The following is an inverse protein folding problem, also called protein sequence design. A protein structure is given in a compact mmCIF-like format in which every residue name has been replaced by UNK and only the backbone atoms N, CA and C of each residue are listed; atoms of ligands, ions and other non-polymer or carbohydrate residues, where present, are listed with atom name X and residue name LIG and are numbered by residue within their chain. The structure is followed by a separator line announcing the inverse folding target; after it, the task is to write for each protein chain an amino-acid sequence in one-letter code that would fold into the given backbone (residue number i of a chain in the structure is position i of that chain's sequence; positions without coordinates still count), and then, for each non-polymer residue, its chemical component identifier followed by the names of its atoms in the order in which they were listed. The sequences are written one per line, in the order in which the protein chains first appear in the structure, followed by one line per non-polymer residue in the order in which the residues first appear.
data_IF_087954672238
#
_entry.id   IF_087954672238
#
_cell.length_a   1.000
_cell.length_b   1.000
_cell.length_c   1.000
_cell.angle_alpha   90.00
_cell.angle_beta   90.00
_cell.angle_gamma   90.00
#
_symmetry.space_group_name_H-M   'P 1'
#
loop_
_entity.id
_entity.type
_entity.pdbx_description
1 polymer ?
#
# COMPACT_ATOMS: atom_id res chain seq x y z
N UNK A 1 -33.68 -35.65 47.13
CA UNK A 1 -32.85 -36.02 45.56
C UNK A 1 -32.88 -35.36 44.63
N UNK A 2 -34.01 -34.98 44.18
CA UNK A 2 -33.97 -34.26 42.98
C UNK A 2 -33.31 -32.40 42.86
N UNK A 3 -32.92 -32.04 43.98
CA UNK A 3 -32.31 -30.54 43.71
C UNK A 3 -31.01 -30.00 43.39
N UNK A 4 -30.19 -31.51 43.80
CA UNK A 4 -28.52 -31.57 42.82
C UNK A 4 -28.39 -32.16 41.79
N UNK A 5 -29.67 -31.90 40.61
CA UNK A 5 -29.48 -32.31 39.68
C UNK A 5 -29.87 -31.66 38.98
N UNK A 6 -30.29 -29.94 39.22
CA UNK A 6 -30.49 -29.13 38.23
C UNK A 6 -29.08 -27.96 39.05
N UNK A 7 -28.57 -27.90 39.39
CA UNK A 7 -27.14 -27.23 39.91
C UNK A 7 -26.38 -27.79 38.76
N UNK A 8 -25.78 -29.32 38.87
CA UNK A 8 -25.19 -29.68 38.18
C UNK A 8 -25.10 -29.05 35.97
N UNK A 9 -26.42 -29.12 35.71
CA UNK A 9 -26.72 -28.52 34.61
C UNK A 9 -26.48 -27.36 34.35
N UNK A 10 -26.65 -26.46 35.43
CA UNK A 10 -27.18 -25.06 34.87
C UNK A 10 -25.25 -24.66 34.85
N UNK A 11 -24.34 -25.23 35.70
CA UNK A 11 -22.70 -25.27 35.68
C UNK A 11 -22.09 -25.67 34.92
N UNK A 12 -22.84 -26.83 33.86
CA UNK A 12 -22.47 -27.23 32.86
C UNK A 12 -22.41 -26.67 31.48
N UNK A 13 -23.67 -25.76 31.71
CA UNK A 13 -23.96 -25.29 30.79
C UNK A 13 -23.30 -23.73 30.20
N UNK A 14 -23.02 -23.13 31.64
CA UNK A 14 -22.00 -21.98 31.78
C UNK A 14 -20.48 -22.39 31.44
N UNK A 15 -20.61 -23.09 31.73
CA UNK A 15 -18.82 -23.68 31.01
C UNK A 15 -18.59 -23.71 29.56
N UNK A 16 -19.99 -24.57 29.12
CA UNK A 16 -20.02 -25.03 27.43
C UNK A 16 -19.84 -23.30 27.10
N UNK A 17 -20.87 -22.62 27.29
CA UNK A 17 -20.99 -21.25 27.01
C UNK A 17 -19.86 -20.30 26.99
N UNK A 18 -19.13 -19.96 28.32
CA UNK A 18 -18.40 -19.84 28.32
C UNK A 18 -16.85 -19.84 27.11
N UNK A 19 -16.78 -21.72 27.22
CA UNK A 19 -15.56 -21.94 25.69
C UNK A 19 -16.30 -21.84 24.73
N UNK A 20 -17.42 -21.66 24.45
CA UNK A 20 -18.26 -21.12 22.80
C UNK A 20 -17.60 -19.81 22.35
N UNK A 21 -17.83 -18.91 23.69
CA UNK A 21 -17.32 -17.78 23.39
C UNK A 21 -16.08 -17.46 23.45
N UNK A 22 -15.32 -17.68 24.14
CA UNK A 22 -13.74 -18.21 24.18
C UNK A 22 -13.00 -18.35 22.56
N UNK A 23 -13.58 -19.08 22.13
CA UNK A 23 -13.22 -20.35 21.09
C UNK A 23 -13.84 -19.16 19.86
N UNK A 24 -15.19 -18.21 20.04
CA UNK A 24 -15.61 -17.47 19.06
C UNK A 24 -14.25 -16.03 19.28
N UNK A 25 -13.78 -15.51 20.15
CA UNK A 25 -12.88 -14.75 20.37
C UNK A 25 -12.08 -14.71 19.55
N UNK A 26 -10.74 -16.19 19.46
CA UNK A 26 -9.86 -16.62 19.48
C UNK A 26 -10.13 -16.50 17.58
N UNK A 27 -10.90 -17.33 17.65
CA UNK A 27 -11.08 -17.42 15.86
C UNK A 27 -11.28 -16.04 15.42
N UNK A 28 -12.04 -14.84 15.96
CA UNK A 28 -12.28 -13.44 15.34
C UNK A 28 -10.60 -13.13 15.24
N UNK A 29 -9.97 -13.22 16.17
CA UNK A 29 -8.28 -12.38 16.87
C UNK A 29 -7.48 -13.12 15.41
N UNK A 30 -7.55 -14.38 15.24
CA UNK A 30 -6.78 -15.11 13.97
C UNK A 30 -7.37 -14.75 12.54
N UNK A 31 -8.47 -14.20 12.83
CA UNK A 31 -9.06 -13.98 11.04
C UNK A 31 -8.34 -11.81 10.96
N UNK A 32 -7.74 -11.28 11.95
CA UNK A 32 -7.83 -10.01 12.06
C UNK A 32 -5.98 -9.98 11.53
N UNK A 33 -5.38 -11.00 11.33
CA UNK A 33 -3.82 -11.12 11.01
C UNK A 33 -4.00 -11.15 9.45
N UNK A 34 -4.66 -10.97 8.48
CA UNK A 34 -4.60 -10.77 6.93
C UNK A 34 -4.95 -9.53 6.33
N UNK A 35 -5.30 -8.60 7.15
CA UNK A 35 -5.50 -7.03 6.72
C UNK A 35 -3.93 -6.29 5.88
N UNK A 36 -3.09 -7.11 6.24
CA UNK A 36 -1.76 -6.31 5.60
C UNK A 36 -1.76 -7.00 3.61
N UNK A 37 -2.17 -8.50 3.82
CA UNK A 37 -2.30 -8.82 2.42
C UNK A 37 -3.23 -7.43 1.29
N UNK A 38 -4.39 -7.27 2.41
CA UNK A 38 -5.44 -6.79 1.26
C UNK A 38 -5.32 -5.05 0.87
N UNK A 39 -4.16 -4.05 2.09
CA UNK A 39 -3.61 -3.02 1.80
C UNK A 39 -2.69 -2.56 0.85
N UNK A 40 -2.02 -3.67 0.63
CA UNK A 40 -0.93 -3.81 -0.07
C UNK A 40 -0.91 -3.71 -1.92
N UNK A 41 -2.31 -4.21 -1.78
CA UNK A 41 -3.09 -4.32 -3.59
C UNK A 41 -3.61 -3.25 -3.59
N UNK A 42 -4.64 -2.52 -2.51
CA UNK A 42 -5.16 -1.15 -2.68
C UNK A 42 -4.19 -0.10 -2.75
N UNK A 43 -2.91 -0.19 -2.05
CA UNK A 43 -1.60 1.11 -2.21
C UNK A 43 -1.24 0.76 -3.38
N UNK A 44 -1.40 -0.17 -4.21
CA UNK A 44 -0.31 -0.80 -5.90
C UNK A 44 -1.60 0.50 -6.60
N UNK A 45 -2.27 0.27 -6.69
CA UNK A 45 -3.89 0.87 -7.26
C UNK A 45 -4.35 2.26 -7.01
N UNK A 46 -3.50 2.62 -5.40
CA UNK A 46 -3.87 4.03 -5.11
C UNK A 46 -2.98 4.97 -6.07
N UNK A 47 -1.65 4.25 -6.33
CA UNK A 47 -0.48 4.86 -7.35
C UNK A 47 -0.15 4.99 -8.54
N UNK A 48 -0.96 4.25 -9.19
CA UNK A 48 -1.66 4.04 -10.54
C UNK A 48 -2.39 5.30 -10.80
N UNK A 49 -3.92 4.69 -10.64
CA UNK A 49 -4.71 5.94 -10.40
C UNK A 49 -4.71 7.19 -10.12
N UNK A 50 -3.82 7.65 -8.84
CA UNK A 50 -3.34 9.19 -8.77
C UNK A 50 -2.47 9.61 -10.03
N UNK A 51 -1.57 8.96 -10.25
CA UNK A 51 -0.39 9.37 -11.41
C UNK A 51 -1.05 9.40 -13.02
N UNK A 52 -2.42 8.86 -12.68
CA UNK A 52 -3.28 8.80 -13.92
C UNK A 52 -4.27 10.31 -13.78
N UNK A 53 -4.58 10.62 -12.37
CA UNK A 53 -5.01 11.91 -12.05
C UNK A 53 -4.10 13.04 -11.91
N UNK A 54 -3.40 13.04 -11.91
CA UNK A 54 -2.15 13.70 -12.07
C UNK A 54 -1.49 14.41 -13.44
N UNK A 55 -1.22 13.02 -14.34
CA UNK A 55 -1.32 13.19 -15.88
C UNK A 55 -2.61 13.94 -16.63
N UNK A 56 -3.42 13.52 -15.99
CA UNK A 56 -5.00 14.06 -16.87
C UNK A 56 -5.32 15.21 -16.08
N UNK A 57 -5.05 15.72 -15.27
CA UNK A 57 -5.44 16.81 -14.65
C UNK A 57 -5.14 18.15 -16.02
N UNK A 58 -7.08 18.73 -15.32
CA UNK A 58 -7.20 20.36 -16.36
C UNK A 58 -6.60 21.35 -15.58
N UNK A 59 -6.05 21.36 -14.91
CA UNK A 59 -5.30 22.53 -13.97
C UNK A 59 -3.89 22.36 -13.63
N UNK A 60 -2.91 22.62 -14.15
CA UNK A 60 -1.48 22.70 -13.44
C UNK A 60 -1.45 23.31 -12.60
N UNK A 61 -2.39 24.35 -12.21
CA UNK A 61 -1.88 25.13 -10.81
C UNK A 61 -1.35 24.19 -9.98
N UNK A 62 -2.94 23.79 -9.68
CA UNK A 62 -3.06 22.71 -8.47
C UNK A 62 -2.11 21.38 -8.55
N UNK A 63 -1.56 20.46 -9.47
CA UNK A 63 -0.63 19.87 -9.71
C UNK A 63 0.82 20.52 -9.84
N UNK A 64 1.11 21.66 -9.92
CA UNK A 64 2.25 22.43 -9.76
C UNK A 64 2.26 22.17 -8.03
N UNK A 65 1.75 22.84 -7.27
CA UNK A 65 1.61 22.83 -6.04
C UNK A 65 1.36 21.47 -4.81
N UNK A 66 0.72 20.72 -5.51
CA UNK A 66 0.57 19.70 -5.21
C UNK A 66 1.56 18.28 -5.37
N UNK A 67 1.86 18.66 -6.01
CA UNK A 67 2.98 17.51 -6.80
C UNK A 67 4.34 17.11 -6.18
N UNK A 68 4.83 18.14 -5.30
CA UNK A 68 5.84 17.70 -4.14
C UNK A 68 5.61 16.80 -2.96
N UNK A 69 4.35 17.05 -2.71
CA UNK A 69 4.15 15.99 -1.40
C UNK A 69 3.29 14.62 -2.39
N UNK A 70 2.99 14.87 -3.22
CA UNK A 70 2.82 13.26 -3.83
C UNK A 70 4.06 12.68 -4.62
N UNK A 71 5.00 13.53 -4.87
CA UNK A 71 6.19 12.82 -4.48
C UNK A 71 7.11 11.82 -3.77
N UNK A 72 7.06 12.55 -3.01
CA UNK A 72 7.33 12.41 -1.31
C UNK A 72 6.76 10.97 -0.80
N UNK A 73 5.68 10.84 -0.88
CA UNK A 73 3.86 9.93 -1.01
C UNK A 73 4.87 8.72 -1.38
N UNK A 74 5.01 8.56 -2.78
CA UNK A 74 5.06 7.32 -3.49
C UNK A 74 6.55 7.10 -3.10
N UNK A 75 7.54 7.66 -2.70
CA UNK A 75 8.94 7.61 -2.23
C UNK A 75 8.45 6.91 -0.85
N UNK A 76 7.81 7.14 0.03
CA UNK A 76 7.67 6.03 1.41
C UNK A 76 6.94 5.17 1.04
N UNK A 77 6.23 4.86 0.51
CA UNK A 77 5.59 3.40 -0.17
C UNK A 77 6.65 2.56 -0.56
N UNK A 78 6.99 3.32 -1.61
CA UNK A 78 8.90 2.48 -2.26
C UNK A 78 9.93 2.19 -1.11
N UNK A 79 9.67 2.89 -0.28
CA UNK A 79 11.36 3.06 1.21
C UNK A 79 10.58 1.26 2.24
N UNK A 80 8.69 1.40 2.14
CA UNK A 80 8.48 -0.03 2.93
C UNK A 80 8.63 -0.76 1.63
N UNK A 81 8.10 -0.90 0.62
CA UNK A 81 7.98 -2.24 -0.36
C UNK A 81 8.95 -1.96 -2.08
N UNK A 82 10.10 -1.51 -1.71
CA UNK A 82 10.84 -1.50 -2.84
C UNK A 82 11.47 -2.05 -4.13
N UNK A 83 10.78 -3.19 -3.87
CA UNK A 83 10.66 -3.93 -4.94
C UNK A 83 9.24 -4.40 -5.84
N UNK A 84 8.35 -3.27 -5.60
CA UNK A 84 7.14 -3.23 -6.19
C UNK A 84 7.19 -2.83 -7.68
N UNK A 85 6.74 -3.86 -8.80
CA UNK A 85 7.36 -3.24 -9.83
C UNK A 85 6.50 -2.22 -10.57
N UNK A 86 4.61 -2.26 -9.99
CA UNK A 86 3.59 -1.55 -10.17
C UNK A 86 3.99 0.13 -9.59
N UNK A 87 4.44 -0.14 -8.35
CA UNK A 87 4.67 1.27 -7.38
C UNK A 87 6.28 2.29 -8.51
N UNK A 88 6.87 1.01 -8.87
CA UNK A 88 8.09 1.37 -9.50
C UNK A 88 8.01 2.26 -10.80
N UNK A 89 7.18 2.00 -11.66
CA UNK A 89 6.50 2.06 -12.71
C UNK A 89 5.57 3.65 -12.52
N UNK A 90 5.10 3.54 -11.63
CA UNK A 90 3.76 4.69 -11.17
C UNK A 90 5.30 5.85 -10.75
N UNK A 91 6.33 5.35 -9.68
CA UNK A 91 6.93 6.71 -9.92
C UNK A 91 8.08 7.09 -10.79
N UNK A 92 8.60 6.10 -11.51
CA UNK A 92 9.45 6.54 -13.24
C UNK A 92 8.38 7.66 -13.54
N UNK A 93 7.15 7.23 -13.42
CA UNK A 93 6.06 8.32 -14.62
C UNK A 93 5.38 9.66 -14.15
N UNK A 94 5.88 10.02 -12.76
CA UNK A 94 5.41 10.94 -12.17
C UNK A 94 6.24 11.76 -12.13
N UNK A 95 7.62 10.93 -11.70
CA UNK A 95 8.86 12.20 -11.60
C UNK A 95 9.16 12.60 -12.75
N UNK A 96 8.79 11.81 -14.17
CA UNK A 96 9.40 12.05 -15.39
C UNK A 96 8.59 13.41 -15.34
N UNK A 97 7.32 13.25 -15.69
CA UNK A 97 6.46 14.37 -15.92
C UNK A 97 6.24 15.68 -14.99
N UNK A 98 6.25 15.47 -13.71
CA UNK A 98 6.80 16.61 -12.85
C UNK A 98 7.74 17.19 -13.30
N UNK A 99 9.00 16.94 -13.25
CA UNK A 99 10.25 17.01 -13.63
C UNK A 99 9.86 18.18 -15.19
N UNK A 100 9.78 17.28 -15.86
CA UNK A 100 9.75 17.96 -17.17
C UNK A 100 8.77 19.09 -17.57
N UNK A 101 7.76 19.14 -16.63
CA UNK A 101 6.82 20.52 -16.92
C UNK A 101 7.02 21.44 -15.83
N UNK A 102 7.91 21.54 -14.69
CA UNK A 102 7.38 22.33 -13.37
C UNK A 102 8.77 22.75 -12.88
N UNK A 103 9.61 21.62 -13.58
CA UNK A 103 11.26 22.10 -12.69
C UNK A 103 12.00 22.88 -13.98
N UNK A 104 12.39 24.01 -14.05
CA UNK A 104 13.02 25.05 -14.69
C UNK A 104 14.64 24.73 -13.82
N UNK A 105 15.21 24.52 -13.00
CA UNK A 105 16.40 24.52 -12.76
C UNK A 105 17.20 23.23 -13.07
N UNK A 106 18.13 23.06 -13.62
CA UNK A 106 18.45 22.05 -15.19
C UNK A 106 19.60 21.60 -13.63
N UNK A 107 19.81 21.60 -12.85
CA UNK A 107 20.56 20.76 -11.73
C UNK A 107 19.96 19.84 -10.95
N UNK A 108 18.47 20.41 -10.36
CA UNK A 108 17.46 19.85 -9.82
C UNK A 108 16.70 19.08 -10.74
N UNK A 109 16.41 19.50 -12.23
CA UNK A 109 15.70 18.32 -13.21
C UNK A 109 16.52 17.05 -13.59
N UNK A 110 17.75 17.41 -13.35
CA UNK A 110 18.43 16.56 -13.88
C UNK A 110 18.78 15.16 -12.67
N UNK A 111 18.61 15.86 -11.04
CA UNK A 111 18.33 14.57 -10.07
C UNK A 111 17.29 14.18 -10.58
N UNK A 112 16.08 14.93 -10.80
CA UNK A 112 15.15 14.10 -10.91
C UNK A 112 14.48 12.94 -11.47
N UNK A 113 14.83 13.54 -12.80
CA UNK A 113 15.06 13.24 -14.39
C UNK A 113 15.91 11.46 -13.66
N UNK A 114 17.10 11.40 -13.42
CA UNK A 114 17.71 10.18 -13.01
C UNK A 114 17.14 9.58 -11.90
N UNK A 115 16.27 10.03 -10.94
CA UNK A 115 15.75 9.18 -9.87
C UNK A 115 14.55 8.39 -10.74
N UNK A 116 14.13 9.42 -11.78
CA UNK A 116 12.68 8.71 -12.17
C UNK A 116 12.68 7.69 -13.25
N UNK A 117 14.93 7.69 -13.86
CA UNK A 117 14.89 6.94 -14.63
C UNK A 117 15.82 5.17 -13.86
N UNK A 118 16.03 5.57 -12.35
CA UNK A 118 16.43 4.56 -12.02
C UNK A 118 15.13 3.47 -11.31
N UNK A 119 14.47 4.41 -11.11
CA UNK A 119 12.72 3.54 -10.76
C UNK A 119 12.26 3.11 -12.11
N UNK A 120 12.43 3.58 -13.18
CA UNK A 120 11.93 2.44 -14.65
C UNK A 120 12.58 1.55 -14.53
N UNK A 121 14.00 1.62 -14.54
CA UNK A 121 15.43 0.37 -14.79
C UNK A 121 14.97 -0.62 -13.74
N UNK A 122 14.68 0.06 -12.54
CA UNK A 122 14.16 -1.21 -11.59
C UNK A 122 13.10 -1.91 -11.75
N UNK A 123 11.75 -1.24 -12.26
CA UNK A 123 10.70 -1.89 -12.42
C UNK A 123 10.77 -3.13 -13.55
N UNK A 124 11.97 -2.56 -14.83
CA UNK A 124 11.55 -3.10 -15.91
C UNK A 124 12.64 -4.42 -15.49
N UNK A 125 13.71 -4.56 -14.38
CA UNK A 125 14.49 -5.55 -13.90
C UNK A 125 13.48 -6.20 -12.91
N UNK A 126 12.41 -6.30 -12.35
CA UNK A 126 11.68 -7.08 -11.72
C UNK A 126 10.73 -7.67 -12.68
N UNK A 127 10.56 -6.90 -13.65
CA UNK A 127 9.47 -7.47 -14.50
C UNK A 127 10.13 -8.43 -15.84
N UNK A 128 11.43 -8.19 -15.83
CA UNK A 128 12.23 -8.81 -16.77
C UNK A 128 13.85 -9.27 -16.22
N UNK A 129 13.51 -10.06 -15.62
CA UNK A 129 15.36 -10.41 -14.95
C UNK A 129 16.28 -10.71 -16.00
N UNK A 130 16.18 -10.98 -16.99
CA UNK A 130 17.36 -10.94 -18.65
C UNK A 130 17.73 -10.01 -18.71
N UNK A 131 16.76 -8.53 -18.28
CA UNK A 131 17.22 -7.34 -19.06
C UNK A 131 17.91 -6.34 -18.04
N UNK A 132 18.64 -7.30 -16.85
CA UNK A 132 19.29 -6.60 -15.83
C UNK A 132 20.58 -6.86 -16.01
N UNK A 133 21.76 -5.55 -16.06
CA UNK A 133 23.41 -5.57 -16.19
C UNK A 133 23.67 -4.46 -16.38
#
# INVERSE_FOLDING_TARGET
MFLFCHSFIRVWYRKILSIVTSFYILISILLQSGCSFFISSATVDMTENLSQAILNNNDLATVEAGGPAYLLMVDSLLYRNPDNESLLRGASNIYTAYTTVFVKDQARAKKLTEKALSYALRAICIRRPKTCG
#
